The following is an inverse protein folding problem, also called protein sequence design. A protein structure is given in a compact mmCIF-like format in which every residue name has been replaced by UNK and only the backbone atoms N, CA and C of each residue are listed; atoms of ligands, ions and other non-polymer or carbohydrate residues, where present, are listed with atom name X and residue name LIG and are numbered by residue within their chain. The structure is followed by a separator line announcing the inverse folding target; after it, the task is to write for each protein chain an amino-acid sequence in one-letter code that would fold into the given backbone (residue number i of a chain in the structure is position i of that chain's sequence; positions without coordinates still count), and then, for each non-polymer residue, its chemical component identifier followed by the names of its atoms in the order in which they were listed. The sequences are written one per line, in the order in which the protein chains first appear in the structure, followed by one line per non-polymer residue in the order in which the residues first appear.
data_IF_103907137739
#
_entry.id   IF_103907137739
#
_cell.length_a   1.000
_cell.length_b   1.000
_cell.length_c   1.000
_cell.angle_alpha   90.00
_cell.angle_beta   90.00
_cell.angle_gamma   90.00
#
_symmetry.space_group_name_H-M   'P 1'
#
loop_
_entity.id
_entity.type
_entity.pdbx_description
1 polymer ?
#
# COMPACT_ATOMS: atom_id res chain seq x y z
N UNK A 1 6.46 -17.73 1.57
CA UNK A 1 6.89 -17.02 0.27
C UNK A 1 6.70 -15.58 1.11
N UNK A 2 7.93 -14.84 0.98
CA UNK A 2 7.97 -12.85 2.04
C UNK A 2 7.07 -12.24 0.80
N UNK A 3 5.93 -12.50 0.70
CA UNK A 3 5.15 -10.91 -0.57
C UNK A 3 5.41 -10.07 -0.14
N UNK A 4 5.94 -9.66 1.43
CA UNK A 4 6.64 -8.71 1.77
C UNK A 4 7.19 -7.73 1.26
N UNK A 5 8.58 -8.58 0.83
CA UNK A 5 9.67 -8.21 -0.01
C UNK A 5 9.99 -7.11 -1.12
N UNK A 6 8.96 -8.02 -1.92
CA UNK A 6 8.53 -7.10 -2.95
C UNK A 6 8.53 -5.80 -2.99
N UNK A 7 7.91 -5.22 -2.55
CA UNK A 7 7.21 -3.89 -2.27
C UNK A 7 8.44 -2.80 -1.48
N UNK A 8 9.12 -3.55 -1.08
CA UNK A 8 10.67 -3.01 -0.08
C UNK A 8 10.90 -1.95 -0.77
N UNK A 9 11.31 -1.76 -2.32
CA UNK A 9 12.05 -0.90 -3.08
C UNK A 9 11.23 0.27 -3.30
N UNK A 10 10.02 -0.30 -3.57
CA UNK A 10 8.65 1.34 -3.59
C UNK A 10 8.26 1.93 -2.33
N UNK A 11 8.29 1.43 -1.60
CA UNK A 11 8.01 1.56 0.20
C UNK A 11 9.63 2.93 0.53
N UNK A 12 10.68 2.20 0.50
CA UNK A 12 12.01 3.02 0.65
C UNK A 12 12.20 3.70 -0.41
N UNK A 13 11.20 4.12 -1.45
CA UNK A 13 11.19 5.76 -2.09
C UNK A 13 10.21 6.43 -1.89
N UNK A 14 9.40 6.06 -1.00
CA UNK A 14 8.00 6.91 -1.34
C UNK A 14 7.64 7.15 0.36
N UNK A 15 8.01 6.22 1.26
CA UNK A 15 7.28 6.30 2.56
C UNK A 15 8.41 6.53 3.83
N UNK A 16 8.58 6.94 4.77
CA UNK A 16 8.84 7.59 6.02
C UNK A 16 8.90 6.01 6.60
N UNK A 17 7.50 6.11 6.36
CA UNK A 17 6.86 4.17 8.01
C UNK A 17 6.28 3.14 7.07
N UNK A 18 6.32 2.21 7.11
CA UNK A 18 5.05 1.50 6.80
C UNK A 18 5.16 -0.31 7.47
N UNK A 19 4.33 -0.52 8.03
CA UNK A 19 4.06 -1.48 8.48
C UNK A 19 2.84 -2.61 8.41
N UNK A 20 3.28 -4.10 8.39
CA UNK A 20 2.15 -5.14 7.69
C UNK A 20 0.87 -4.97 8.45
N UNK A 21 -0.23 -4.65 8.71
CA UNK A 21 -1.82 -4.69 9.12
C UNK A 21 -1.74 -6.00 9.12
N UNK A 22 -2.24 -6.55 8.08
CA UNK A 22 -2.55 -8.04 7.98
C UNK A 22 -2.55 -8.21 7.04
N UNK A 23 -2.84 -9.57 6.98
CA UNK A 23 -2.87 -10.35 5.77
C UNK A 23 -4.07 -11.27 5.32
N UNK A 24 -4.41 -11.67 4.12
CA UNK A 24 -6.05 -12.11 4.31
C UNK A 24 -5.90 -12.65 3.01
N UNK A 25 -5.85 -14.15 2.89
CA UNK A 25 -6.10 -14.77 1.63
C UNK A 25 -7.74 -15.45 1.34
N UNK A 26 -8.15 -14.74 -0.07
CA UNK A 26 -9.51 -15.05 -0.09
C UNK A 26 -9.67 -15.61 -1.49
N UNK A 27 -10.40 -16.09 -2.22
CA UNK A 27 -10.91 -16.70 -3.19
C UNK A 27 -10.53 -18.17 -3.31
N UNK A 28 -10.61 -18.89 -2.42
CA UNK A 28 -10.15 -20.19 -1.84
C UNK A 28 -8.71 -20.40 -1.94
N UNK A 29 -7.50 -19.43 -2.07
CA UNK A 29 -6.38 -19.54 -1.90
C UNK A 29 -5.99 -18.88 -3.22
N UNK A 30 -6.14 -18.45 -4.06
CA UNK A 30 -6.01 -17.69 -5.13
C UNK A 30 -5.82 -16.30 -5.28
N UNK A 31 -5.99 -15.36 -4.53
CA UNK A 31 -5.79 -14.02 -3.90
C UNK A 31 -5.43 -13.95 -2.58
N UNK A 32 -4.16 -13.08 -2.29
CA UNK A 32 -3.63 -12.72 -1.24
C UNK A 32 -3.73 -11.15 -0.99
N UNK A 33 -4.61 -10.64 0.13
CA UNK A 33 -4.56 -9.28 0.28
C UNK A 33 -3.73 -8.95 1.19
N UNK A 34 -2.97 -7.66 1.34
CA UNK A 34 -2.16 -7.01 2.19
C UNK A 34 -2.59 -5.54 2.46
N UNK A 35 -2.59 -5.49 3.68
CA UNK A 35 -3.28 -4.23 4.35
C UNK A 35 -1.84 -3.47 5.46
N UNK A 36 -1.36 -2.43 4.38
CA UNK A 36 -0.31 -1.48 5.22
C UNK A 36 -0.61 -0.24 5.64
N UNK A 37 -0.13 -0.33 6.59
CA UNK A 37 -0.40 1.23 7.27
C UNK A 37 1.10 2.11 7.19
N UNK A 38 1.31 3.17 6.22
CA UNK A 38 1.91 4.01 5.65
C UNK A 38 2.30 5.48 5.89
N UNK A 39 2.99 5.75 5.87
CA UNK A 39 3.42 7.37 6.38
C UNK A 39 4.07 7.60 4.82
N UNK A 40 3.75 8.55 4.34
CA UNK A 40 3.99 9.12 2.88
C UNK A 40 5.43 10.04 3.27
N UNK A 41 6.60 10.29 2.55
CA UNK A 41 7.41 10.90 2.20
C UNK A 41 7.01 12.41 1.77
N UNK A 42 6.26 12.36 1.15
CA UNK A 42 5.80 13.42 0.74
C UNK A 42 4.32 13.25 -0.10
N UNK A 43 3.54 13.99 0.36
CA UNK A 43 1.49 13.96 -0.13
C UNK A 43 1.48 14.35 -1.73
N UNK A 44 2.66 14.81 -2.46
CA UNK A 44 2.07 15.39 -3.24
C UNK A 44 2.78 14.41 -4.92
N UNK A 45 3.43 13.05 -3.94
CA UNK A 45 4.03 11.86 -4.16
C UNK A 45 3.18 10.29 -4.62
N UNK A 46 1.86 11.18 -3.96
CA UNK A 46 1.06 9.57 -3.10
C UNK A 46 0.48 9.42 -5.15
N UNK A 47 0.38 10.03 -6.22
CA UNK A 47 -0.36 9.84 -7.69
C UNK A 47 0.77 8.89 -7.85
N UNK A 48 1.78 8.86 -8.06
CA UNK A 48 2.94 7.98 -8.24
C UNK A 48 3.18 6.97 -7.53
N UNK A 49 3.35 6.97 -6.43
CA UNK A 49 3.73 5.61 -5.30
C UNK A 49 2.60 4.37 -5.90
N UNK A 50 1.09 5.31 -5.61
CA UNK A 50 0.02 4.34 -6.59
C UNK A 50 0.25 3.73 -7.71
N UNK A 51 1.09 4.53 -8.61
CA UNK A 51 1.21 3.96 -10.01
C UNK A 51 1.94 2.80 -9.68
N UNK A 52 3.07 3.24 -9.45
CA UNK A 52 4.64 2.01 -9.07
C UNK A 52 3.73 0.82 -8.35
N UNK A 53 3.06 0.84 -7.32
CA UNK A 53 2.37 -0.37 -6.67
C UNK A 53 1.87 -1.19 -7.43
N UNK A 54 1.24 0.00 -8.16
CA UNK A 54 0.10 -1.09 -9.10
C UNK A 54 0.33 -1.68 -10.26
N UNK A 55 1.48 -0.98 -10.90
CA UNK A 55 2.40 -1.89 -11.62
C UNK A 55 2.89 -3.23 -11.50
N UNK A 56 3.30 -2.96 -10.45
CA UNK A 56 4.41 -4.07 -9.11
C UNK A 56 3.43 -5.42 -8.72
N UNK A 57 2.19 -5.19 -8.06
CA UNK A 57 1.22 -5.59 -8.10
C UNK A 57 0.30 -6.34 -9.54
N UNK A 58 1.17 -6.43 -10.57
CA UNK A 58 0.27 -6.91 -11.44
C UNK A 58 -0.74 -6.46 -12.25
N UNK A 59 -1.08 -5.08 -12.12
CA UNK A 59 -2.23 -4.57 -12.27
C UNK A 59 -3.78 -5.01 -11.42
N UNK A 60 -3.50 -6.01 -10.18
CA UNK A 60 -4.58 -5.66 -9.41
C UNK A 60 -4.41 -4.73 -8.43
N UNK A 61 -6.08 -4.61 -7.73
CA UNK A 61 -6.16 -3.64 -6.78
C UNK A 61 -5.62 -3.14 -6.46
N UNK A 62 -4.91 -1.77 -5.75
CA UNK A 62 -4.63 -1.54 -5.11
C UNK A 62 -5.20 -0.22 -4.67
N UNK A 63 -5.62 0.49 -3.23
CA UNK A 63 -6.59 1.24 -2.64
C UNK A 63 -5.58 1.82 -1.89
N UNK A 64 -5.47 3.34 -1.33
CA UNK A 64 -5.23 4.26 -0.56
C UNK A 64 -5.89 5.00 0.32
N UNK A 65 -6.66 4.72 1.19
CA UNK A 65 -7.11 4.96 2.34
C UNK A 65 -6.66 6.07 3.50
N UNK A 66 -6.78 7.58 2.82
CA UNK A 66 -6.51 8.74 3.88
C UNK A 66 -7.77 8.56 5.00
N UNK A 67 -7.17 8.85 5.81
CA UNK A 67 -8.55 9.47 6.71
C UNK A 67 -8.33 10.92 6.93
N UNK A 68 -9.41 11.49 6.29
CA UNK A 68 -9.53 12.93 6.43
C UNK A 68 -10.55 12.72 7.24
N UNK A 69 -10.63 13.24 8.55
CA UNK A 69 -11.24 13.81 9.75
C UNK A 69 -11.05 15.20 9.42
N UNK A 70 -12.00 15.69 8.43
CA UNK A 70 -12.57 17.15 9.03
C UNK A 70 -13.81 17.02 10.10
N UNK A 71 -13.33 17.12 10.93
CA UNK A 71 -13.95 17.84 12.14
C UNK A 71 -14.38 19.37 11.88
N UNK A 72 -15.44 19.75 10.83
CA UNK A 72 -15.83 21.18 10.87
C UNK A 72 -15.98 21.00 12.41
N UNK A 73 -15.62 22.36 12.93
CA UNK A 73 -16.46 22.70 14.26
C UNK A 73 -17.27 24.02 14.20
#
# INVERSE_FOLDING_TARGET
MRYDSVFNAVFNRYLNRYNLIAVETVQAGTLTELVYGVELKKQSEAQNFMTELRQLNDNNKVALITGYHEVDL
#
